data_IF_261471073955
#
_entry.id   IF_261471073955
#
_cell.length_a   1.000
_cell.length_b   1.000
_cell.length_c   1.000
_cell.angle_alpha   90.00
_cell.angle_beta   90.00
_cell.angle_gamma   90.00
#
_symmetry.space_group_name_H-M   'P 1'
#
loop_
_entity.id
_entity.type
_entity.pdbx_description
1 polymer ?
#
# COMPACT_ATOMS: atom_id res chain seq x y z
N UNK A 1 9.07 0.64 -23.00
CA UNK A 1 8.67 -0.86 -22.49
C UNK A 1 7.39 -0.41 -22.65
N UNK A 2 6.59 -0.78 -22.90
CA UNK A 2 5.04 -1.31 -23.15
C UNK A 2 4.62 -2.25 -21.76
N UNK A 3 4.84 -2.51 -20.76
CA UNK A 3 4.27 -3.67 -19.97
C UNK A 3 2.89 -3.41 -19.85
N UNK A 4 2.38 -4.43 -20.99
CA UNK A 4 0.87 -4.63 -20.80
C UNK A 4 0.70 -5.81 -19.22
N UNK A 5 0.80 -5.17 -18.28
CA UNK A 5 0.06 -5.70 -17.19
C UNK A 5 -0.83 -6.63 -17.09
N UNK A 6 -1.02 -7.95 -17.46
CA UNK A 6 -2.18 -8.80 -17.49
C UNK A 6 -2.56 -9.31 -15.77
N UNK A 7 -1.69 -8.91 -14.66
CA UNK A 7 -1.71 -8.82 -13.75
C UNK A 7 -2.22 -7.77 -13.06
N UNK A 8 -2.62 -6.62 -13.49
CA UNK A 8 -3.31 -5.59 -12.98
C UNK A 8 -4.99 -5.21 -13.55
N UNK A 9 -5.89 -5.57 -13.30
CA UNK A 9 -6.91 -5.40 -13.70
C UNK A 9 -7.75 -4.11 -13.60
N UNK A 10 -6.72 -3.52 -12.78
CA UNK A 10 -7.24 -1.80 -12.57
C UNK A 10 -8.21 -1.17 -12.41
N UNK A 11 -9.10 -2.48 -12.09
CA UNK A 11 -10.83 -2.31 -11.43
C UNK A 11 -10.66 -2.44 -10.32
N UNK A 12 -11.93 -1.40 -9.45
CA UNK A 12 -12.52 -0.85 -9.41
C UNK A 12 -12.02 0.34 -10.36
N UNK A 13 -12.29 1.47 -10.88
CA UNK A 13 -11.72 2.42 -11.69
C UNK A 13 -12.53 3.70 -11.04
N UNK A 14 -12.36 5.25 -11.76
CA UNK A 14 -13.34 6.41 -11.80
C UNK A 14 -12.22 7.02 -11.80
N UNK A 15 -13.12 8.51 -13.01
CA UNK A 15 -12.61 9.59 -13.07
C UNK A 15 -12.47 10.23 -12.07
N UNK A 16 -10.86 11.00 -12.13
CA UNK A 16 -10.38 11.64 -11.27
C UNK A 16 -9.88 13.26 -12.08
N UNK A 17 -10.51 14.23 -11.28
CA UNK A 17 -9.57 15.55 -12.08
C UNK A 17 -8.08 15.30 -11.56
N UNK A 18 -7.55 15.55 -12.20
CA UNK A 18 -6.08 15.82 -11.88
C UNK A 18 -6.13 17.10 -12.51
N UNK A 19 -4.82 18.06 -11.59
CA UNK A 19 -4.16 19.53 -11.94
C UNK A 19 -3.22 19.54 -11.88
N UNK A 20 -1.93 20.33 -12.65
CA UNK A 20 -0.55 20.36 -12.30
C UNK A 20 -0.49 20.93 -10.76
N UNK A 21 0.69 20.31 -10.03
CA UNK A 21 1.49 20.49 -9.00
C UNK A 21 1.76 22.11 -8.76
N UNK A 22 2.24 22.50 -9.90
CA UNK A 22 3.00 23.82 -10.24
C UNK A 22 1.82 24.95 -10.47
N UNK A 23 0.50 24.20 -10.84
CA UNK A 23 -0.40 25.25 -10.63
C UNK A 23 -0.88 26.16 -9.58
N UNK A 24 -0.86 25.67 -8.72
CA UNK A 24 -1.00 26.89 -7.47
C UNK A 24 0.70 27.54 -7.40
N UNK A 25 1.36 27.27 -7.58
CA UNK A 25 2.61 28.07 -7.55
C UNK A 25 3.01 28.87 -8.54
N UNK A 26 2.92 29.17 -9.74
CA UNK A 26 3.24 29.59 -10.98
C UNK A 26 1.82 30.42 -11.31
N UNK A 27 2.09 32.02 -10.95
CA UNK A 27 1.32 32.83 -11.51
C UNK A 27 1.28 33.17 -13.13
N UNK A 28 0.32 33.54 -13.94
CA UNK A 28 0.59 33.90 -15.18
C UNK A 28 0.41 32.64 -15.99
N UNK A 29 0.34 31.18 -15.93
CA UNK A 29 0.24 29.89 -16.34
C UNK A 29 -0.57 29.35 -16.25
N UNK A 30 -1.42 29.55 -17.35
CA UNK A 30 -2.64 28.42 -17.43
C UNK A 30 -1.96 26.36 -17.77
N UNK A 31 -2.56 25.86 -16.51
CA UNK A 31 -1.94 24.70 -16.64
C UNK A 31 -3.01 23.44 -17.48
N UNK A 32 -2.83 22.63 -18.37
CA UNK A 32 -3.65 21.49 -18.62
C UNK A 32 -4.07 20.75 -17.41
N UNK A 33 -5.66 20.73 -17.27
CA UNK A 33 -6.33 19.56 -16.59
C UNK A 33 -7.24 18.61 -17.09
N UNK A 34 -6.82 17.39 -16.50
CA UNK A 34 -7.46 16.02 -17.19
C UNK A 34 -8.02 15.17 -16.34
N UNK A 35 -9.20 14.54 -16.52
CA UNK A 35 -10.14 13.57 -16.42
C UNK A 35 -9.39 11.98 -16.17
N UNK A 36 -8.19 11.55 -16.05
CA UNK A 36 -8.37 10.12 -16.50
C UNK A 36 -9.14 9.00 -15.23
N UNK A 37 -9.33 7.83 -16.21
CA UNK A 37 -10.02 6.88 -15.65
C UNK A 37 -8.81 6.07 -14.88
N UNK A 38 -8.99 6.23 -13.17
CA UNK A 38 -7.55 5.56 -12.38
C UNK A 38 -8.37 4.41 -11.26
N UNK A 39 -7.48 3.91 -11.03
CA UNK A 39 -7.82 2.60 -10.12
C UNK A 39 -8.73 3.23 -8.77
N UNK A 40 -9.33 2.82 -7.92
CA UNK A 40 -9.72 3.41 -6.79
C UNK A 40 -8.41 3.57 -5.68
N UNK A 41 -8.51 4.21 -4.81
CA UNK A 41 -7.27 4.47 -3.99
C UNK A 41 -7.77 3.44 -2.86
N UNK A 42 -9.09 2.96 -2.50
CA UNK A 42 -9.50 1.69 -1.84
C UNK A 42 -8.73 0.47 -2.34
N UNK A 43 -8.52 0.38 -3.31
CA UNK A 43 -8.26 -1.02 -4.16
C UNK A 43 -6.58 -0.83 -3.84
N UNK A 44 -6.63 0.15 -4.14
CA UNK A 44 -4.74 0.65 -3.91
C UNK A 44 -3.91 0.64 -2.68
N UNK A 45 -5.11 0.81 -1.24
CA UNK A 45 -5.21 0.10 -0.11
C UNK A 45 -4.51 -1.02 0.28
N UNK A 46 -5.64 -2.30 -0.39
CA UNK A 46 -5.63 -3.54 0.09
C UNK A 46 -4.48 -4.01 -1.03
N UNK A 47 -4.61 -3.62 -2.24
CA UNK A 47 -3.26 -3.71 -2.92
C UNK A 47 -1.71 -4.08 -2.16
N UNK A 48 -1.14 -2.53 -1.65
CA UNK A 48 -0.05 -2.06 -0.82
C UNK A 48 0.07 -3.05 0.47
N UNK A 49 -1.31 -2.86 0.94
CA UNK A 49 -1.53 -3.57 2.56
C UNK A 49 -1.07 -5.15 2.35
N UNK A 50 -1.63 -6.25 1.42
CA UNK A 50 -1.06 -7.24 1.41
C UNK A 50 -0.12 -7.70 0.50
N UNK A 51 0.91 -6.89 -0.15
CA UNK A 51 2.46 -6.64 -0.15
C UNK A 51 2.88 -6.68 0.55
N UNK A 52 2.73 -5.56 1.72
CA UNK A 52 3.31 -5.66 3.06
C UNK A 52 3.28 -6.78 3.43
N UNK A 53 1.89 -7.67 4.26
CA UNK A 53 1.46 -8.82 4.85
C UNK A 53 2.49 -9.83 4.16
N UNK A 54 2.67 -9.64 3.06
CA UNK A 54 3.53 -11.04 2.37
C UNK A 54 4.90 -10.76 2.48
N UNK A 55 5.25 -9.95 2.73
CA UNK A 55 6.87 -8.97 3.56
C UNK A 55 7.14 -9.34 4.78
N UNK A 56 5.94 -9.45 5.44
CA UNK A 56 5.85 -10.05 6.90
C UNK A 56 6.36 -11.06 7.21
N UNK A 57 5.25 -11.62 6.38
CA UNK A 57 5.50 -13.08 6.61
C UNK A 57 6.60 -13.77 5.82
N UNK A 58 7.23 -13.41 4.81
CA UNK A 58 8.34 -13.63 4.17
C UNK A 58 9.78 -13.85 4.66
N UNK A 59 9.87 -12.48 5.91
CA UNK A 59 10.63 -11.93 6.58
C UNK A 59 11.97 -11.66 5.60
N UNK A 60 11.75 -11.51 3.82
CA UNK A 60 12.80 -10.95 2.83
C UNK A 60 12.47 -9.71 2.04
N UNK A 61 13.34 -8.78 1.49
CA UNK A 61 13.08 -7.70 1.29
C UNK A 61 12.95 -8.41 -0.73
N UNK A 62 12.26 -7.66 -1.46
CA UNK A 62 12.59 -7.53 -3.18
C UNK A 62 12.60 -6.43 -3.17
N UNK A 63 14.03 -6.29 -3.90
CA UNK A 63 14.62 -5.37 -4.64
C UNK A 63 14.84 -3.94 -3.62
N UNK A 64 15.82 -3.09 -4.03
CA UNK A 64 15.46 -1.80 -3.32
C UNK A 64 14.13 -0.88 -3.27
N UNK A 65 13.86 0.09 -2.24
CA UNK A 65 12.66 1.18 -2.39
C UNK A 65 11.38 0.19 -2.25
N UNK A 66 11.23 -0.88 -1.40
CA UNK A 66 10.02 -1.99 -1.13
C UNK A 66 9.73 -0.81 0.55
N UNK A 67 9.91 0.06 1.11
CA UNK A 67 9.89 0.45 2.40
C UNK A 67 9.05 1.72 1.84
N UNK A 68 8.42 2.27 0.15
CA UNK A 68 7.83 2.77 -0.42
C UNK A 68 6.05 2.64 0.22
N UNK A 69 5.99 1.67 -0.19
CA UNK A 69 4.55 0.91 0.70
C UNK A 69 4.18 0.81 2.04
N UNK A 70 4.85 1.08 2.53
CA UNK A 70 4.68 1.44 4.56
C UNK A 70 4.02 2.89 4.25
N UNK A 71 4.97 4.11 3.71
CA UNK A 71 5.04 5.63 2.76
C UNK A 71 3.31 5.73 2.66
N UNK A 72 3.32 5.15 1.55
CA UNK A 72 1.99 5.11 0.81
C UNK A 72 0.83 4.89 1.79
N UNK A 73 0.92 3.60 2.76
CA UNK A 73 0.06 3.19 3.35
C UNK A 73 -0.46 4.21 4.23
N UNK A 74 0.55 5.10 4.92
CA UNK A 74 0.31 5.80 5.88
C UNK A 74 -0.15 7.14 5.30
N UNK A 75 0.34 7.75 3.87
CA UNK A 75 -0.40 8.78 3.43
C UNK A 75 -2.20 8.08 2.90
N UNK A 76 -2.21 6.87 2.48
CA UNK A 76 -3.65 6.62 2.20
C UNK A 76 -4.54 6.47 3.36
N UNK A 77 -3.97 6.49 4.45
CA UNK A 77 -4.91 6.26 5.78
C UNK A 77 -5.17 7.58 6.20
N UNK A 78 -4.42 8.92 6.38
CA UNK A 78 -4.22 9.84 6.48
C UNK A 78 -5.15 11.01 5.58
N UNK A 79 -5.19 10.33 4.42
CA UNK A 79 -6.28 10.51 3.64
C UNK A 79 -8.08 10.29 4.00
N UNK A 80 -7.97 9.33 5.01
CA UNK A 80 -9.12 8.68 5.10
C UNK A 80 -9.71 7.60 4.12
N UNK A 81 -8.80 7.09 3.41
CA UNK A 81 -8.74 6.17 2.19
C UNK A 81 -9.15 4.73 3.08
N UNK A 82 -8.39 4.90 3.74
CA UNK A 82 -7.86 3.51 4.76
C UNK A 82 -9.41 3.04 5.27
N UNK A 83 -9.91 3.98 5.80
CA UNK A 83 -11.19 4.21 6.86
C UNK A 83 -12.45 3.83 5.72
N UNK A 84 -12.71 3.97 4.27
CA UNK A 84 -13.45 3.90 3.56
C UNK A 84 -13.47 2.39 2.85
N UNK A 85 -11.93 1.90 2.78
CA UNK A 85 -11.53 0.73 2.19
C UNK A 85 -11.78 -0.32 3.40
N UNK A 86 -11.64 -0.17 4.67
CA UNK A 86 -11.93 -1.69 5.56
C UNK A 86 -13.53 -1.26 5.57
N UNK A 87 -14.42 -0.47 5.32
CA UNK A 87 -15.44 -0.63 5.29
C UNK A 87 -16.13 -1.79 4.01
N UNK A 88 -15.63 -1.58 2.76
CA UNK A 88 -16.13 -2.04 1.63
C UNK A 88 -15.20 -3.63 1.82
N UNK A 89 -15.73 -4.47 2.78
CA UNK A 89 -15.37 -5.99 2.57
C UNK A 89 -15.60 -6.34 1.49
N UNK A 90 -16.43 -6.18 0.70
CA UNK A 90 -16.83 -6.71 -1.02
C UNK A 90 -15.73 -6.84 -1.29
N UNK A 91 -14.95 -5.29 -1.61
CA UNK A 91 -13.54 -4.76 -2.49
C UNK A 91 -12.30 -5.75 -1.70
N UNK A 92 -12.10 -6.02 -0.31
CA UNK A 92 -10.99 -6.23 0.15
C UNK A 92 -11.22 -7.80 -0.24
N UNK A 93 -12.33 -8.77 -0.41
CA UNK A 93 -12.54 -9.97 -0.80
C UNK A 93 -11.92 -10.27 -1.91
N UNK A 94 -12.65 -8.89 -2.91
CA UNK A 94 -12.51 -9.17 -4.71
C UNK A 94 -10.52 -9.40 -4.68
N UNK A 95 -9.75 -7.88 -4.15
CA UNK A 95 -7.86 -8.31 -4.42
C UNK A 95 -8.01 -9.61 -3.45
N UNK A 96 -8.14 -9.89 -2.59
CA UNK A 96 -7.73 -11.29 -2.07
C UNK A 96 -7.76 -12.76 -2.77
N UNK A 97 -9.21 -12.59 -3.57
CA UNK A 97 -9.43 -13.61 -4.55
C UNK A 97 -8.47 -13.14 -5.66
N UNK A 98 -8.54 -12.32 -6.32
CA UNK A 98 -7.59 -11.79 -7.32
C UNK A 98 -6.32 -11.94 -7.27
N UNK A 99 -5.51 -11.89 -5.72
CA UNK A 99 -3.95 -12.10 -5.67
C UNK A 99 -3.79 -13.57 -5.50
N UNK A 100 -4.71 -14.47 -4.79
CA UNK A 100 -4.69 -15.62 -4.61
C UNK A 100 -4.60 -16.25 -5.69
N UNK A 101 -5.36 -15.87 -7.01
CA UNK A 101 -5.42 -16.29 -8.50
C UNK A 101 -3.78 -15.83 -9.14
N UNK A 102 -3.46 -14.78 -9.28
CA UNK A 102 -2.27 -14.60 -9.77
C UNK A 102 -0.33 -14.92 -8.99
N UNK A 103 -0.83 -14.74 -7.62
CA UNK A 103 0.69 -15.00 -6.49
C UNK A 103 0.71 -15.88 -5.67
N UNK A 104 1.23 -16.99 -6.20
CA UNK A 104 1.23 -18.17 -5.09
C UNK A 104 2.69 -17.89 -4.49
N UNK A 105 2.61 -16.72 -3.32
CA UNK A 105 3.45 -16.26 -2.26
C UNK A 105 3.81 -16.93 -1.27
N UNK A 106 5.05 -17.76 -0.70
CA UNK A 106 5.09 -18.40 0.14
C UNK A 106 5.66 -17.79 1.70
N UNK A 107 5.13 -18.05 2.88
CA UNK A 107 5.34 -17.47 4.20
C UNK A 107 7.18 -17.94 4.02
N UNK A 108 7.97 -17.43 5.40
CA UNK A 108 9.35 -18.39 5.41
C UNK A 108 9.23 -19.87 5.95
N UNK A 109 8.35 -20.12 6.46
CA UNK A 109 8.34 -21.93 6.91
C UNK A 109 7.57 -22.52 5.49
N UNK A 110 7.62 -21.68 4.14
CA UNK A 110 7.51 -22.62 3.19
C UNK A 110 5.61 -22.76 2.57
N UNK A 111 4.84 -22.24 3.56
CA UNK A 111 3.04 -22.79 3.76
C UNK A 111 3.18 -21.68 2.48
N UNK A 112 1.71 -21.25 1.52
CA UNK A 112 1.43 -20.66 1.01
C UNK A 112 0.90 -19.37 1.72
N UNK A 113 1.09 -18.08 1.25
CA UNK A 113 -0.13 -16.89 1.88
C UNK A 113 -1.08 -16.69 1.59
N UNK A 114 -2.24 -16.85 2.67
CA UNK A 114 -3.40 -16.50 2.57
C UNK A 114 -4.11 -15.33 2.74
N UNK A 115 -4.52 -14.86 1.59
CA UNK A 115 -4.61 -13.13 1.33
C UNK A 115 -6.30 -13.04 1.70
N UNK A 116 -7.05 -13.90 2.12
CA UNK A 116 -8.24 -14.21 2.43
C UNK A 116 -7.90 -13.96 4.41
N UNK A 117 -7.09 -14.62 4.65
CA UNK A 117 -6.70 -14.53 6.14
C UNK A 117 -6.41 -13.00 6.58
N UNK A 118 -5.43 -12.42 5.46
CA UNK A 118 -4.96 -11.51 5.66
C UNK A 118 -6.30 -10.14 5.23
N UNK A 119 -7.16 -10.54 4.62
CA UNK A 119 -8.16 -9.24 4.79
C UNK A 119 -9.39 -9.36 5.41
N UNK A 120 -9.25 -10.21 6.16
CA UNK A 120 -10.59 -10.97 7.34
C UNK A 120 -9.93 -11.09 8.84
N UNK A 121 -9.03 -10.31 9.48
CA UNK A 121 -8.68 -10.54 10.90
C UNK A 121 -6.84 -10.57 11.17
N UNK A 122 -5.93 -11.50 10.06
CA UNK A 122 -5.20 -11.79 9.98
C UNK A 122 -3.91 -10.41 9.22
N UNK A 123 -4.43 -9.33 9.32
CA UNK A 123 -3.44 -8.16 8.62
C UNK A 123 -2.54 -7.98 9.04
N UNK A 124 -0.75 -8.24 8.27
CA UNK A 124 0.16 -7.75 9.24
C UNK A 124 0.81 -6.76 8.51
N UNK A 125 0.97 -5.44 9.41
CA UNK A 125 1.87 -4.43 9.07
C UNK A 125 3.47 -3.63 8.97
N UNK A 126 3.38 -4.48 10.65
CA UNK A 126 4.50 -4.05 11.15
C UNK A 126 5.61 -5.54 11.31
N UNK A 127 6.30 -5.77 10.83
CA UNK A 127 7.38 -7.08 10.75
C UNK A 127 8.17 -6.98 11.46
N UNK A 128 8.35 -8.43 11.98
CA UNK A 128 9.27 -8.86 13.60
C UNK A 128 10.94 -8.88 12.89
N UNK A 129 11.70 -9.44 14.06
CA UNK A 129 13.14 -10.12 13.47
C UNK A 129 14.02 -9.15 12.95
N UNK A 130 14.17 -9.88 12.26
CA UNK A 130 15.61 -9.65 10.89
C UNK A 130 14.66 -8.46 9.63
N UNK A 131 13.63 -8.83 9.52
CA UNK A 131 12.60 -8.00 8.38
C UNK A 131 12.35 -5.97 8.75
N UNK A 132 12.32 -6.22 10.35
CA UNK A 132 12.33 -5.18 10.54
C UNK A 132 13.56 -4.54 10.53
N UNK A 133 14.57 -4.93 10.60
CA UNK A 133 16.03 -3.99 10.66
C UNK A 133 16.16 -3.98 8.85
N UNK A 134 15.84 -4.58 8.20
CA UNK A 134 16.05 -4.94 6.80
C UNK A 134 15.15 -3.39 6.04
N UNK A 135 13.43 -3.56 6.28
CA UNK A 135 13.36 -2.26 6.28
C UNK A 135 13.16 -1.40 6.72
N UNK A 136 13.73 -0.70 7.99
CA UNK A 136 14.18 0.71 8.33
C UNK A 136 15.65 0.87 7.75
N UNK A 137 16.55 -0.12 7.11
CA UNK A 137 17.13 0.06 6.14
C UNK A 137 17.02 0.58 4.73
N UNK A 138 15.63 -0.03 4.50
CA UNK A 138 15.75 0.42 3.11
C UNK A 138 14.97 2.12 3.40
N UNK A 139 13.86 2.14 4.30
CA UNK A 139 13.58 3.57 4.65
C UNK A 139 14.55 4.18 4.84
N UNK A 140 15.68 4.46 5.64
CA UNK A 140 16.42 5.01 5.36
C UNK A 140 17.34 5.48 3.92
N UNK A 141 17.68 4.67 3.20
CA UNK A 141 17.93 4.97 2.39
C UNK A 141 17.06 5.81 1.09
N UNK A 142 15.98 5.03 1.02
CA UNK A 142 14.59 5.84 0.49
C UNK A 142 14.83 7.38 0.49
N UNK A 143 14.71 7.61 2.17
CA UNK A 143 14.78 9.04 2.84
C UNK A 143 16.14 10.07 1.88
N UNK A 144 17.24 9.39 2.08
CA UNK A 144 18.44 9.80 1.90
C UNK A 144 18.63 10.44 0.65
N UNK A 145 17.87 9.57 -0.50
CA UNK A 145 17.43 9.47 -1.54
C UNK A 145 16.87 10.51 -2.23
N UNK A 146 16.13 10.97 -1.36
CA UNK A 146 15.47 12.46 -1.76
C UNK A 146 14.05 12.13 -2.33
N UNK A 147 13.74 10.81 -2.75
CA UNK A 147 12.20 10.76 -3.30
C UNK A 147 10.91 10.98 -2.54
N UNK A 148 10.61 11.29 -1.64
CA UNK A 148 9.81 12.03 -0.78
C UNK A 148 9.58 13.48 -0.61
N UNK A 149 8.73 14.51 -1.51
CA UNK A 149 8.42 15.36 -1.65
C UNK A 149 7.76 15.78 -0.66
N UNK A 150 7.25 15.18 0.84
CA UNK A 150 7.19 15.83 1.95
C UNK A 150 8.20 15.38 2.84
N UNK A 151 8.64 16.18 4.09
CA UNK A 151 9.59 15.46 4.85
C UNK A 151 9.39 14.35 5.53
N UNK A 152 9.84 12.83 5.22
CA UNK A 152 9.48 11.48 5.66
C UNK A 152 9.36 11.55 7.05
N UNK A 153 8.20 11.23 7.76
CA UNK A 153 7.97 11.07 9.61
C UNK A 153 9.11 9.90 9.65
N UNK A 154 10.04 10.10 11.13
CA UNK A 154 10.96 8.96 11.34
C UNK A 154 9.76 7.26 11.46
N UNK A 155 10.96 6.61 11.33
CA UNK A 155 10.83 5.12 10.95
C UNK A 155 9.68 4.28 11.76
N UNK A 156 10.12 4.73 13.54
CA UNK A 156 9.63 4.10 14.69
C UNK A 156 7.72 4.99 14.54
N UNK A 157 7.43 6.15 13.89
CA UNK A 157 6.01 6.73 13.85
C UNK A 157 5.39 6.30 12.86
N UNK A 158 6.19 5.93 11.69
CA UNK A 158 5.59 5.43 10.81
C UNK A 158 4.77 4.09 11.34
N UNK A 159 5.78 3.39 11.93
CA UNK A 159 5.49 1.57 12.68
C UNK A 159 4.32 1.81 13.22
N UNK A 160 4.35 2.56 14.03
CA UNK A 160 3.25 3.16 15.19
C UNK A 160 2.16 3.13 14.12
N UNK A 161 1.78 4.24 13.02
CA UNK A 161 0.36 4.13 12.36
C UNK A 161 0.57 2.74 11.81
N UNK A 162 1.42 2.37 10.76
CA UNK A 162 0.98 1.05 10.58
C UNK A 162 0.24 0.11 11.84
N UNK A 163 0.86 -0.41 12.94
CA UNK A 163 0.18 -1.16 14.14
C UNK A 163 -1.01 -0.54 14.22
N UNK A 164 -1.36 0.74 14.39
CA UNK A 164 -2.93 1.02 14.27
C UNK A 164 -3.81 0.66 13.27
N UNK A 165 -3.05 1.28 12.04
CA UNK A 165 -4.53 0.46 10.76
C UNK A 165 -4.68 -0.88 10.88
N UNK A 166 -3.32 -1.89 10.95
CA UNK A 166 -3.57 -3.11 11.02
C UNK A 166 -4.37 -3.56 12.05
N UNK A 167 -4.79 -2.80 13.31
CA UNK A 167 -5.24 -2.98 14.06
C UNK A 167 -6.88 -2.73 14.05
N UNK A 168 -6.80 -1.65 13.35
CA UNK A 168 -8.48 -1.19 13.14
C UNK A 168 -8.80 -2.43 11.96
N UNK A 169 -8.07 -2.82 10.89
CA UNK A 169 -8.42 -3.71 9.45
C UNK A 169 -8.73 -4.77 10.55
N UNK A 170 -8.06 -5.40 11.49
CA UNK A 170 -7.94 -6.64 12.34
C UNK A 170 -9.57 -6.54 13.32
N UNK A 171 -9.65 -5.47 13.71
CA UNK A 171 -11.01 -5.32 14.57
C UNK A 171 -12.22 -5.29 13.74
N UNK A 172 -11.85 -4.55 12.49
CA UNK A 172 -13.31 -4.64 12.01
C UNK A 172 -13.58 -5.69 11.31
N UNK A 173 -12.85 -6.65 10.94
CA UNK A 173 -12.91 -7.72 10.80
C UNK A 173 -13.94 -8.86 11.57
N UNK A 174 -13.78 -8.11 13.06
CA UNK A 174 -15.04 -9.26 14.14
C UNK A 174 -16.15 -9.03 14.11
N UNK A 175 -16.91 -7.98 13.77
CA UNK A 175 -18.12 -6.99 13.49
C UNK A 175 -18.96 -7.93 12.74
#
# INVERSE_FOLDING_TARGET
MLEFGARSTGEPAALRDIVCDAASAVNGVRFPTAQPQVMLAERTFWEKATAIHVFCLQERMRGGRFSRHWHDIARLDAAGIAYAAIRDRSLSQAVARHKGMFFAEKAADGGKVDYVAAVTGGLQLVPSGAALGLLAGDYRRMVEDGLLAVAPEPFDVLMDRCADIARRVNEAARG
#
